data_IF_967427570660
#
_entry.id   IF_967427570660
#
_cell.length_a   1.000
_cell.length_b   1.000
_cell.length_c   1.000
_cell.angle_alpha   90.00
_cell.angle_beta   90.00
_cell.angle_gamma   90.00
#
_symmetry.space_group_name_H-M   'P 1'
#
loop_
_entity.id
_entity.type
_entity.pdbx_description
1 polymer ?
#
# COMPACT_ATOMS: atom_id res chain seq x y z
N UNK A 1 7.80 -22.10 -7.72
CA UNK A 1 6.94 -20.94 -7.50
C UNK A 1 6.64 -20.75 -8.50
N UNK A 2 5.14 -19.75 -8.73
CA UNK A 2 5.15 -18.54 -10.01
C UNK A 2 5.76 -17.70 -8.94
N UNK A 3 5.81 -16.73 -10.34
CA UNK A 3 6.25 -15.05 -10.38
C UNK A 3 5.03 -14.67 -10.41
N UNK A 4 5.16 -13.37 -9.74
CA UNK A 4 3.95 -13.02 -9.56
C UNK A 4 4.23 -11.50 -10.00
N UNK A 5 2.94 -10.71 -10.78
CA UNK A 5 3.40 -9.41 -11.51
C UNK A 5 2.60 -7.97 -10.48
N UNK A 6 3.14 -7.24 -9.67
CA UNK A 6 2.66 -6.63 -8.45
C UNK A 6 2.48 -4.96 -9.18
N UNK A 7 1.47 -4.59 -9.06
CA UNK A 7 1.17 -3.47 -9.01
C UNK A 7 1.25 -2.90 -7.60
N UNK A 8 2.27 -1.54 -7.57
CA UNK A 8 2.52 -0.64 -6.47
C UNK A 8 2.20 0.86 -6.73
N UNK A 9 1.29 1.20 -6.01
CA UNK A 9 0.49 2.50 -6.70
C UNK A 9 1.06 3.79 -5.56
N UNK A 10 2.37 4.73 -5.82
CA UNK A 10 2.57 5.30 -5.13
C UNK A 10 2.92 7.02 -6.03
N UNK A 11 2.78 8.03 -5.12
CA UNK A 11 2.98 9.50 -5.31
C UNK A 11 4.20 10.44 -4.40
N UNK A 12 3.83 11.77 -5.00
CA UNK A 12 4.96 12.43 -3.76
C UNK A 12 4.90 12.33 -2.50
N UNK A 13 5.63 12.28 -1.78
CA UNK A 13 5.75 12.50 -0.11
C UNK A 13 4.83 10.59 0.71
N UNK A 14 5.11 9.62 -0.68
CA UNK A 14 5.12 8.65 0.42
C UNK A 14 5.99 7.88 1.40
N UNK A 15 5.49 7.41 2.23
CA UNK A 15 6.65 7.08 3.56
C UNK A 15 7.44 6.21 2.47
N UNK A 16 8.56 6.49 3.22
CA UNK A 16 10.06 6.06 2.98
C UNK A 16 10.11 4.80 2.93
N UNK A 17 10.08 4.05 3.92
CA UNK A 17 10.55 2.63 4.31
C UNK A 17 8.78 1.88 3.41
N UNK A 18 8.15 2.38 3.93
CA UNK A 18 6.73 1.55 2.80
C UNK A 18 6.92 1.70 1.84
N UNK A 19 7.42 2.48 0.87
CA UNK A 19 7.82 2.10 -0.32
C UNK A 19 9.06 1.23 -0.64
N UNK A 20 10.34 1.45 0.16
CA UNK A 20 11.31 1.06 -0.31
C UNK A 20 11.42 -0.54 0.24
N UNK A 21 10.79 -1.13 1.33
CA UNK A 21 11.46 -2.13 1.47
C UNK A 21 10.67 -2.53 1.19
N UNK A 22 9.20 -2.87 0.83
CA UNK A 22 8.20 -4.31 -0.06
C UNK A 22 8.89 -3.84 -1.42
N UNK A 23 8.71 -2.83 -1.76
CA UNK A 23 9.48 -2.62 -3.29
C UNK A 23 10.79 -3.59 -3.68
N UNK A 24 11.75 -3.72 -2.69
CA UNK A 24 12.64 -4.28 -2.80
C UNK A 24 12.75 -6.03 -2.25
N UNK A 25 11.79 -5.94 -0.83
CA UNK A 25 11.48 -7.49 -0.54
C UNK A 25 11.08 -8.09 -1.38
N UNK A 26 9.77 -7.39 -2.52
CA UNK A 26 9.29 -8.04 -3.64
C UNK A 26 9.89 -8.98 -4.64
N UNK A 27 10.46 -8.46 -4.98
CA UNK A 27 11.66 -8.27 -5.77
C UNK A 27 12.68 -9.53 -5.74
N UNK A 28 13.43 -9.38 -4.38
CA UNK A 28 14.06 -10.33 -3.82
C UNK A 28 13.69 -11.86 -3.31
N UNK A 29 12.09 -11.90 -3.74
CA UNK A 29 11.12 -13.06 -3.26
C UNK A 29 11.31 -13.63 -4.76
N UNK A 30 11.57 -12.52 -5.69
CA UNK A 30 11.62 -13.21 -7.31
C UNK A 30 10.05 -12.62 -8.02
N UNK A 31 9.21 -12.12 -7.43
CA UNK A 31 8.08 -11.29 -8.10
C UNK A 31 8.37 -10.16 -8.85
N UNK A 32 7.91 -9.52 -9.53
CA UNK A 32 7.99 -8.24 -10.61
C UNK A 32 7.06 -7.09 -9.53
N UNK A 33 7.79 -5.88 -9.61
CA UNK A 33 6.90 -5.09 -8.63
C UNK A 33 6.90 -4.19 -9.83
N UNK A 34 5.98 -3.10 -10.38
CA UNK A 34 5.92 -1.95 -11.33
C UNK A 34 5.26 -0.97 -10.05
N UNK A 35 6.25 0.00 -9.98
CA UNK A 35 5.44 1.10 -9.14
C UNK A 35 5.35 2.65 -10.08
N UNK A 36 4.16 3.07 -9.93
CA UNK A 36 3.47 3.82 -10.71
C UNK A 36 2.98 5.32 -10.23
N UNK A 37 2.77 6.13 -10.77
CA UNK A 37 2.45 7.63 -9.67
C UNK A 37 1.72 7.94 -11.25
N UNK A 38 0.41 8.50 -10.78
CA UNK A 38 -0.36 9.09 -11.84
C UNK A 38 0.62 10.68 -12.41
N UNK A 39 0.20 10.95 -13.51
CA UNK A 39 0.77 11.80 -14.43
C UNK A 39 2.00 11.73 -14.50
N UNK A 40 3.30 10.67 -14.27
CA UNK A 40 4.16 10.28 -14.01
C UNK A 40 4.65 9.09 -15.20
N UNK A 41 5.75 9.02 -15.50
CA UNK A 41 5.98 7.73 -16.27
C UNK A 41 7.77 6.86 -15.90
N UNK A 42 7.88 6.14 -16.36
CA UNK A 42 9.03 5.11 -15.71
C UNK A 42 10.37 6.23 -16.30
N UNK A 43 11.03 6.18 -15.23
CA UNK A 43 12.44 6.89 -15.08
C UNK A 43 12.61 8.13 -13.90
N UNK A 44 11.31 8.65 -14.23
CA UNK A 44 10.71 10.04 -13.51
C UNK A 44 10.73 9.58 -11.65
N UNK A 45 11.00 10.47 -10.88
CA UNK A 45 11.50 10.43 -9.81
C UNK A 45 10.31 11.08 -8.74
N UNK A 46 9.82 9.95 -7.14
CA UNK A 46 9.05 11.23 -6.74
C UNK A 46 9.92 11.35 -5.23
N UNK A 47 9.66 12.23 -4.59
CA UNK A 47 9.90 12.62 -3.01
C UNK A 47 9.73 11.64 -1.79
N UNK A 48 10.27 11.07 -1.05
CA UNK A 48 9.57 10.56 -0.20
C UNK A 48 9.87 10.88 1.42
N UNK A 49 8.70 10.80 2.00
CA UNK A 49 8.91 11.32 3.37
C UNK A 49 9.51 10.37 4.79
N UNK A 50 10.49 11.02 5.76
CA UNK A 50 10.61 10.30 6.88
C UNK A 50 9.88 10.44 7.64
N UNK A 51 8.91 9.62 8.21
CA UNK A 51 8.22 9.31 9.28
C UNK A 51 8.33 9.26 10.90
N UNK A 52 8.52 10.04 11.69
CA UNK A 52 9.34 9.34 13.09
C UNK A 52 8.31 9.94 14.29
N UNK A 53 8.30 8.64 14.82
CA UNK A 53 7.19 8.30 16.23
C UNK A 53 8.21 8.80 17.36
N UNK A 54 8.43 10.71 17.61
CA UNK A 54 9.37 10.64 18.50
C UNK A 54 8.83 10.82 20.21
N UNK A 55 6.91 10.54 20.55
CA UNK A 55 6.45 10.73 21.46
C UNK A 55 5.52 12.05 21.86
N UNK A 56 5.28 12.71 19.78
CA UNK A 56 4.43 13.90 19.74
C UNK A 56 3.25 13.04 20.21
N UNK A 57 2.17 13.62 20.17
CA UNK A 57 0.87 13.33 20.07
C UNK A 57 0.39 12.71 18.24
N UNK A 58 1.16 13.29 17.40
CA UNK A 58 1.49 12.83 16.06
C UNK A 58 2.95 12.43 15.49
N UNK A 59 2.91 12.20 14.51
CA UNK A 59 4.66 11.84 13.55
C UNK A 59 5.17 12.89 13.46
N UNK A 60 7.00 12.94 13.28
CA UNK A 60 7.31 14.51 12.54
C UNK A 60 7.66 13.78 11.17
N UNK A 61 7.88 14.65 10.42
CA UNK A 61 7.86 14.38 8.80
C UNK A 61 9.47 14.85 8.25
N UNK A 62 9.89 14.77 7.65
CA UNK A 62 11.59 14.83 6.71
C UNK A 62 11.02 15.15 5.75
N UNK A 63 11.40 15.23 4.78
CA UNK A 63 12.21 14.82 3.52
C UNK A 63 13.18 13.70 3.20
N UNK A 64 12.90 12.59 2.30
CA UNK A 64 13.42 11.10 2.66
C UNK A 64 14.27 11.03 1.19
N UNK A 65 13.89 10.44 0.25
CA UNK A 65 14.96 10.04 -0.70
C UNK A 65 14.35 10.47 -1.75
N UNK A 66 14.84 9.96 -2.93
CA UNK A 66 14.38 10.19 -4.52
C UNK A 66 13.86 8.72 -4.94
N UNK A 67 12.40 8.56 -4.66
CA UNK A 67 12.35 6.81 -4.92
C UNK A 67 12.00 6.44 -6.80
N UNK A 68 12.66 6.32 -7.46
CA UNK A 68 12.24 5.93 -9.20
C UNK A 68 11.17 4.98 -9.37
N UNK A 69 10.41 5.63 -10.71
CA UNK A 69 9.48 4.56 -11.01
C UNK A 69 9.93 4.06 -11.74
N UNK A 70 9.44 3.04 -11.70
CA UNK A 70 10.00 2.17 -13.22
C UNK A 70 9.30 1.40 -14.50
N UNK A 71 7.77 1.89 -13.85
CA UNK A 71 6.44 2.19 -14.61
C UNK A 71 5.48 3.08 -15.30
N UNK A 72 5.19 3.53 -16.28
CA UNK A 72 4.45 4.54 -16.82
C UNK A 72 2.95 4.42 -16.21
N UNK A 73 2.48 5.42 -15.24
CA UNK A 73 1.21 5.02 -15.07
C UNK A 73 -0.73 5.02 -16.17
N UNK A 74 -0.08 5.81 -17.10
CA UNK A 74 -0.94 5.56 -17.96
C UNK A 74 -1.00 4.19 -18.88
N UNK A 75 0.04 3.72 -18.61
CA UNK A 75 0.11 2.45 -19.93
C UNK A 75 -0.45 1.18 -18.53
N UNK A 76 -1.05 1.22 -17.27
CA UNK A 76 -1.15 0.29 -16.47
C UNK A 76 -2.19 -0.40 -17.03
N UNK A 77 -2.62 -1.42 -17.44
CA UNK A 77 -3.43 -2.36 -17.27
C UNK A 77 -3.93 -3.41 -15.99
N UNK A 78 -4.96 -3.12 -15.19
CA UNK A 78 -5.00 -3.62 -13.83
C UNK A 78 -5.14 -5.40 -13.92
N UNK A 79 -5.54 -5.69 -15.20
CA UNK A 79 -5.87 -6.76 -15.32
C UNK A 79 -4.82 -7.69 -15.62
N UNK A 80 -3.38 -7.03 -15.89
CA UNK A 80 -2.13 -7.68 -16.17
C UNK A 80 -1.48 -7.87 -15.05
N UNK A 81 -1.85 -7.82 -13.80
CA UNK A 81 -1.67 -7.74 -12.60
C UNK A 81 -2.55 -8.99 -11.53
N UNK A 82 -1.25 -9.89 -10.71
CA UNK A 82 -2.08 -10.44 -10.11
C UNK A 82 -1.93 -10.16 -8.06
N UNK A 83 -1.31 -8.64 -8.44
CA UNK A 83 -1.83 -7.97 -6.49
C UNK A 83 -1.59 -6.60 -6.53
N UNK A 84 -2.21 -5.83 -5.71
CA UNK A 84 -1.61 -4.58 -5.43
C UNK A 84 -1.61 -4.17 -3.89
N UNK A 85 -0.38 -3.66 -4.53
CA UNK A 85 0.45 -3.06 -2.98
C UNK A 85 0.24 -1.06 -2.96
N UNK A 86 0.04 -0.44 -1.74
CA UNK A 86 -0.73 0.86 -1.89
C UNK A 86 0.30 1.12 -0.48
N UNK A 87 1.54 1.58 -0.21
CA UNK A 87 1.86 2.47 0.33
C UNK A 87 1.49 3.76 1.15
N UNK A 88 1.70 4.25 2.58
CA UNK A 88 1.29 5.52 3.16
C UNK A 88 1.70 6.57 2.84
N UNK A 89 2.26 7.09 3.65
CA UNK A 89 2.96 8.70 4.27
C UNK A 89 2.17 9.67 3.40
N UNK A 90 2.00 10.68 3.40
CA UNK A 90 1.19 11.87 2.64
C UNK A 90 0.36 11.22 1.06
N UNK A 91 0.86 10.13 0.23
CA UNK A 91 0.60 10.30 -0.88
C UNK A 91 -1.19 9.65 -0.87
N UNK A 92 -1.50 9.07 -0.09
CA UNK A 92 -3.00 8.73 -0.09
C UNK A 92 -3.68 9.67 -0.14
N UNK A 93 -3.21 11.01 0.85
CA UNK A 93 -4.43 12.12 0.71
C UNK A 93 -4.78 12.31 -0.63
N UNK A 94 -3.83 12.74 -1.71
CA UNK A 94 -4.29 12.89 -3.04
C UNK A 94 -4.29 12.33 -3.92
N UNK A 95 -3.73 10.86 -3.94
CA UNK A 95 -4.14 9.63 -5.03
C UNK A 95 -5.44 9.60 -4.92
N UNK A 96 -6.60 9.42 -4.04
CA UNK A 96 -7.62 9.24 -3.48
C UNK A 96 -8.54 10.10 -4.18
N UNK A 97 -7.91 10.78 -4.53
CA UNK A 97 -8.69 12.14 -5.65
C UNK A 97 -8.81 11.62 -6.90
N UNK A 98 -8.00 10.86 -7.55
CA UNK A 98 -7.59 10.30 -9.09
C UNK A 98 -8.41 9.42 -9.49
N UNK A 99 -9.64 9.59 -10.14
CA UNK A 99 -10.39 8.67 -10.66
C UNK A 99 -9.77 7.22 -11.28
N UNK A 100 -8.88 7.40 -11.50
CA UNK A 100 -8.01 6.27 -12.33
C UNK A 100 -7.57 5.66 -11.40
N UNK A 101 -7.08 6.10 -9.93
CA UNK A 101 -6.42 5.75 -8.89
C UNK A 101 -7.88 4.62 -7.99
N UNK A 102 -9.12 5.07 -8.01
CA UNK A 102 -10.42 4.27 -7.57
C UNK A 102 -10.36 3.08 -8.48
N UNK A 103 -10.50 3.14 -10.08
CA UNK A 103 -10.95 2.54 -11.14
C UNK A 103 -9.63 1.16 -10.51
N UNK A 104 -8.43 1.43 -10.74
CA UNK A 104 -7.46 0.45 -10.27
C UNK A 104 -7.94 -0.63 -8.67
N UNK A 105 -8.44 0.14 -7.80
CA UNK A 105 -8.40 -0.15 -6.56
C UNK A 105 -9.81 -1.08 -7.14
N UNK A 106 -10.90 -0.63 -7.55
CA UNK A 106 -11.71 -1.67 -7.49
C UNK A 106 -11.57 -2.42 -8.59
N UNK A 107 -10.86 -2.79 -9.78
CA UNK A 107 -10.54 -3.71 -10.80
C UNK A 107 -10.12 -5.30 -9.53
N UNK A 108 -8.98 -4.33 -8.63
CA UNK A 108 -8.34 -5.23 -7.56
C UNK A 108 -9.49 -5.91 -6.67
N UNK A 109 -10.52 -5.21 -6.14
CA UNK A 109 -11.48 -5.81 -5.32
C UNK A 109 -12.40 -6.88 -5.45
N UNK A 110 -13.03 -6.56 -6.90
CA UNK A 110 -14.14 -6.84 -7.91
C UNK A 110 -13.64 -8.27 -7.96
N UNK A 111 -12.10 -8.10 -8.59
CA UNK A 111 -11.72 -9.60 -9.03
C UNK A 111 -11.05 -10.37 -7.60
N UNK A 112 -11.38 -10.32 -6.51
CA UNK A 112 -10.75 -10.55 -5.57
C UNK A 112 -9.42 -11.23 -5.12
N UNK A 113 -8.67 -10.56 -6.25
CA UNK A 113 -7.11 -10.60 -6.22
C UNK A 113 -6.51 -9.43 -4.87
N UNK A 114 -5.53 -10.17 -4.57
CA UNK A 114 -4.80 -10.18 -2.87
C UNK A 114 -4.32 -8.37 -3.42
N UNK A 115 -5.19 -7.65 -2.23
CA UNK A 115 -4.72 -6.05 -2.23
C UNK A 115 -4.06 -5.49 -0.74
N UNK A 116 -2.89 -5.59 -0.59
CA UNK A 116 -1.74 -4.68 0.68
C UNK A 116 -2.12 -2.98 0.70
N UNK A 117 -2.17 -2.54 1.64
CA UNK A 117 -2.54 -1.42 2.21
C UNK A 117 -1.85 -0.65 3.87
N UNK A 118 -1.20 0.27 3.67
CA UNK A 118 -0.25 -0.06 5.07
C UNK A 118 -0.61 1.91 5.53
N UNK A 119 -0.40 1.87 6.84
CA UNK A 119 -0.30 3.54 7.22
C UNK A 119 -1.72 4.12 7.08
N UNK A 120 -1.70 4.94 6.05
CA UNK A 120 -2.85 6.26 5.60
C UNK A 120 -3.45 5.57 4.58
N UNK A 121 -2.72 4.75 3.55
CA UNK A 121 -3.59 3.84 2.38
C UNK A 121 -4.96 3.38 2.44
N UNK A 122 -5.30 2.81 3.67
CA UNK A 122 -6.65 2.65 3.55
C UNK A 122 -7.89 3.57 3.26
N UNK A 123 -7.24 5.36 3.39
CA UNK A 123 -8.16 5.79 3.15
C UNK A 123 -8.49 6.24 1.36
N UNK A 124 -7.63 5.63 0.34
CA UNK A 124 -8.03 5.29 -0.87
C UNK A 124 -9.16 4.03 -0.85
N UNK A 125 -8.70 2.94 0.13
CA UNK A 125 -10.06 1.93 -0.37
C UNK A 125 -11.09 2.62 0.51
N UNK A 126 -11.12 3.78 1.32
CA UNK A 126 -12.36 4.18 2.20
C UNK A 126 -12.94 4.21 1.13
N UNK A 127 -12.58 5.52 0.36
CA UNK A 127 -13.60 6.49 -0.85
C UNK A 127 -13.73 5.51 -1.75
N UNK A 128 -12.91 4.57 -2.17
CA UNK A 128 -13.31 4.04 -3.22
C UNK A 128 -14.69 2.49 -2.83
N UNK A 129 -15.03 2.93 -1.57
CA UNK A 129 -15.69 1.95 -1.03
C UNK A 129 -16.36 1.04 -1.15
N UNK A 130 -14.41 -0.14 -0.73
CA UNK A 130 -14.36 -1.35 -0.77
C UNK A 130 -14.31 -2.12 0.48
N UNK A 131 -14.38 -1.00 1.56
CA UNK A 131 -14.06 -1.61 2.85
C UNK A 131 -15.24 -2.14 3.19
N UNK A 132 -16.53 -2.10 3.20
CA UNK A 132 -17.63 -2.59 3.72
C UNK A 132 -17.50 -3.55 3.96
N UNK A 133 -17.96 -4.30 5.04
CA UNK A 133 -17.95 -5.22 5.66
C UNK A 133 -16.57 -5.90 5.84
N UNK A 134 -15.38 -5.27 5.62
CA UNK A 134 -14.42 -6.16 6.12
C UNK A 134 -13.83 -4.95 7.25
N UNK A 135 -12.67 -5.84 8.00
CA UNK A 135 -12.01 -5.41 8.79
C UNK A 135 -10.54 -5.17 8.23
N UNK A 136 -10.39 -4.26 8.66
CA UNK A 136 -8.98 -3.03 8.36
C UNK A 136 -8.27 -2.03 9.43
N UNK A 137 -6.89 -2.31 9.36
CA UNK A 137 -5.94 -1.61 10.12
C UNK A 137 -5.47 -0.40 9.39
N UNK A 138 -5.05 0.56 10.02
CA UNK A 138 -4.51 1.74 9.54
C UNK A 138 -3.99 2.54 10.67
N UNK A 139 -2.90 3.41 10.13
CA UNK A 139 -2.59 4.86 11.11
C UNK A 139 -3.62 5.26 11.89
N UNK A 140 -3.68 5.02 13.28
CA UNK A 140 -4.63 5.55 14.45
C UNK A 140 -5.66 6.63 13.92
N UNK A 141 -5.17 7.97 13.50
CA UNK A 141 -5.53 8.94 13.26
C UNK A 141 -6.55 8.49 11.79
N UNK A 142 -6.30 7.93 10.66
CA UNK A 142 -7.27 7.05 9.65
C UNK A 142 -8.30 6.36 9.89
N UNK A 143 -8.40 5.49 11.14
CA UNK A 143 -9.33 4.70 11.92
C UNK A 143 -10.70 5.11 11.02
N UNK A 144 -11.09 6.51 11.90
CA UNK A 144 -12.61 7.10 11.60
C UNK A 144 -12.94 6.52 10.03
N UNK A 145 -11.68 7.38 8.78
CA UNK A 145 -12.03 7.06 7.47
C UNK A 145 -12.40 5.52 7.02
N UNK A 146 -11.62 4.72 8.18
CA UNK A 146 -11.74 3.35 7.41
C UNK A 146 -13.34 3.05 8.14
N UNK A 147 -13.70 3.26 9.13
CA UNK A 147 -15.24 3.42 9.61
C UNK A 147 -16.42 4.02 9.02
N UNK A 148 -15.85 4.85 8.36
CA UNK A 148 -17.06 5.74 7.40
C UNK A 148 -16.66 5.32 6.00
N UNK A 149 -15.87 4.38 5.72
CA UNK A 149 -16.36 4.24 4.30
C UNK A 149 -16.88 2.49 4.69
N UNK A 150 -17.06 2.27 5.47
CA UNK A 150 -17.73 1.03 5.77
C UNK A 150 -17.18 -0.07 6.65
N UNK A 151 -16.32 0.11 6.49
CA UNK A 151 -14.88 -0.78 7.22
C UNK A 151 -15.49 -0.92 8.41
N UNK A 152 -14.71 -1.90 9.45
CA UNK A 152 -14.70 -2.37 10.72
C UNK A 152 -13.01 -1.58 11.25
N UNK A 153 -13.14 -0.95 11.80
CA UNK A 153 -11.70 -0.07 12.03
C UNK A 153 -10.90 -1.19 13.21
N UNK A 154 -9.07 -2.04 12.97
CA UNK A 154 -9.30 -2.68 14.17
C UNK A 154 -7.96 -2.15 13.99
N UNK A 155 -8.00 -1.45 15.73
CA UNK A 155 -6.65 -1.07 16.01
C UNK A 155 -5.52 -2.39 16.78
N UNK A 156 -4.51 -2.67 16.34
CA UNK A 156 -2.94 -3.13 16.33
C UNK A 156 -2.18 -2.45 16.94
N UNK A 157 -1.18 -3.57 17.57
CA UNK A 157 0.30 -2.44 18.04
C UNK A 157 0.83 -1.92 16.40
N UNK A 158 1.44 -1.33 17.10
CA UNK A 158 2.34 -0.95 15.58
C UNK A 158 3.39 -1.25 15.12
N UNK A 159 3.79 -2.54 14.88
CA UNK A 159 4.43 -3.57 15.01
C UNK A 159 3.39 -5.20 14.32
N UNK A 160 2.45 -4.85 14.02
CA UNK A 160 1.36 -5.85 13.59
C UNK A 160 0.15 -5.41 12.86
N UNK A 161 0.15 -6.62 11.96
CA UNK A 161 -1.11 -6.43 10.46
C UNK A 161 -2.52 -7.30 10.64
N UNK A 162 -3.19 -7.48 9.65
CA UNK A 162 -4.09 -7.39 9.37
C UNK A 162 -4.60 -8.08 8.09
N UNK A 163 -4.89 -9.51 8.58
CA UNK A 163 -5.43 -10.20 7.10
C UNK A 163 -6.77 -10.48 7.71
N UNK A 164 -7.46 -10.14 6.38
CA UNK A 164 -9.10 -9.94 6.01
C UNK A 164 -9.45 -10.80 4.75
N UNK A 165 -8.98 -12.35 4.33
CA UNK A 165 -9.62 -12.76 3.04
C UNK A 165 -8.31 -12.26 2.21
N UNK A 166 -8.48 -11.40 1.31
CA UNK A 166 -7.45 -11.29 0.54
C UNK A 166 -7.01 -9.36 0.82
N UNK A 167 -7.04 -8.69 1.78
CA UNK A 167 -7.02 -7.49 2.35
C UNK A 167 -5.74 -7.80 3.25
N UNK A 168 -4.43 -7.13 3.22
CA UNK A 168 -3.63 -7.02 4.34
C UNK A 168 -3.57 -5.56 4.41
N UNK A 169 -3.54 -5.17 5.79
CA UNK A 169 -3.71 -3.75 6.50
C UNK A 169 -2.63 -4.12 7.78
N UNK A 170 -1.90 -2.90 7.56
CA UNK A 170 -0.99 -2.33 9.10
C UNK A 170 -0.95 -1.02 9.27
N UNK A 171 -0.81 -0.41 10.51
CA UNK A 171 -0.73 0.83 11.03
C UNK A 171 0.27 1.38 10.29
N UNK A 172 1.33 0.99 10.61
CA UNK A 172 2.66 2.24 9.86
C UNK A 172 4.01 1.22 9.70
N UNK A 173 4.63 1.89 9.62
CA UNK A 173 6.04 1.34 8.91
C UNK A 173 7.02 0.22 10.02
N UNK A 174 6.48 0.25 11.24
CA UNK A 174 7.23 -0.47 12.36
C UNK A 174 6.35 -2.13 12.11
N UNK A 175 5.53 -1.95 11.11
CA UNK A 175 4.43 -3.46 11.09
C UNK A 175 4.99 -4.07 9.54
N UNK A 176 5.90 -3.55 9.26
CA UNK A 176 6.41 -3.94 7.64
C UNK A 176 6.78 -5.64 7.63
N UNK A 177 7.46 -5.61 8.64
CA UNK A 177 7.91 -7.18 8.26
C UNK A 177 6.65 -8.21 8.57
N UNK A 178 5.33 -7.82 9.64
CA UNK A 178 4.34 -8.54 9.93
C UNK A 178 3.72 -8.21 8.39
N UNK A 179 3.25 -7.18 8.33
CA UNK A 179 2.62 -6.89 6.84
C UNK A 179 3.30 -7.52 5.35
N UNK A 180 4.13 -7.59 5.42
CA UNK A 180 4.74 -8.48 4.40
C UNK A 180 5.08 -9.85 4.13
N UNK A 181 4.91 -10.61 5.82
CA UNK A 181 5.30 -12.02 6.13
C UNK A 181 3.45 -12.45 5.45
N UNK A 182 2.63 -11.51 6.19
CA UNK A 182 0.99 -11.89 5.83
C UNK A 182 0.89 -12.02 4.70
N UNK A 183 0.98 -11.00 3.32
CA UNK A 183 1.05 -10.67 2.60
C UNK A 183 1.99 -11.41 1.54
N UNK A 184 3.04 -12.02 1.66
CA UNK A 184 3.25 -13.49 0.94
C UNK A 184 2.32 -14.47 0.96
N UNK A 185 2.14 -14.51 2.13
CA UNK A 185 1.26 -16.07 2.49
C UNK A 185 0.16 -15.49 1.97
N UNK A 186 -0.74 -14.47 1.66
CA UNK A 186 -1.24 -14.51 0.64
C UNK A 186 -1.53 -14.27 -0.52
N UNK A 187 -0.05 -14.28 -1.23
CA UNK A 187 0.51 -14.43 -2.39
C UNK A 187 0.27 -16.11 -2.47
N UNK A 188 0.46 -16.98 -1.49
CA UNK A 188 0.96 -18.18 -1.77
C UNK A 188 2.15 -18.21 -2.62
N UNK A 189 2.88 -17.29 -1.84
CA UNK A 189 4.63 -17.49 -1.90
C UNK A 189 5.27 -18.16 -0.45
N UNK A 190 5.77 -19.11 -0.90
CA UNK A 190 6.62 -19.79 -0.20
C UNK A 190 8.45 -19.80 -0.07
N UNK A 191 8.66 -19.07 1.15
CA UNK A 191 10.21 -18.95 0.94
C UNK A 191 11.37 -20.07 1.20
N UNK A 192 12.12 -20.56 0.50
CA UNK A 192 12.53 -21.36 0.76
C UNK A 192 14.24 -21.59 1.61
N UNK A 193 14.36 -21.19 2.62
CA UNK A 193 15.74 -20.76 2.87
C UNK A 193 17.00 -21.46 2.81
#
# INVERSE_FOLDING_TARGET
MSRKSILMLVGDYVEDYEVMVPFEALQMVGHTVHAVCPGKKSGDFIPTSIHDFEGDQTYTEKRGHNFALNATFDHIKPEDYDALVIPGGRSPEYLRLNPRVIEIVHHFSKTNKPLAAICHAPQILAVAGVLNGKKCSAYPATGPDVTLGGGTYVSLPMTDALVDGNLVTGPAWPALHSWLAKFLGVLGTQIQP
#
